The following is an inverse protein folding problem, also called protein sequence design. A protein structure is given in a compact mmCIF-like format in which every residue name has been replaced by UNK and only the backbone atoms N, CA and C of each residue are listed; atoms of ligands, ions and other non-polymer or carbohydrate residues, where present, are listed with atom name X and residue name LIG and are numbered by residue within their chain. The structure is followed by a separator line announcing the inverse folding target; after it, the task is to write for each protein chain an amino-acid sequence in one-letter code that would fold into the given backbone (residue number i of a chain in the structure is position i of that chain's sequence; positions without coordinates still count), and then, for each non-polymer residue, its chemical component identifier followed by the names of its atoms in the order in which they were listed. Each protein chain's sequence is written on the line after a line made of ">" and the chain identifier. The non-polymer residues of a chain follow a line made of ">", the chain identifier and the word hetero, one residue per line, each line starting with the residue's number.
data_IF_236076229501
#
_entry.id   IF_236076229501
#
_cell.length_a   1.000
_cell.length_b   1.000
_cell.length_c   1.000
_cell.angle_alpha   90.00
_cell.angle_beta   90.00
_cell.angle_gamma   90.00
#
_symmetry.space_group_name_H-M   'P 1'
#
loop_
_entity.id
_entity.type
_entity.pdbx_description
1 polymer ?
#
# COMPACT_ATOMS: atom_id res chain seq x y z
N UNK A 1 -0.69 -9.62 -13.35
CA UNK A 1 -0.05 -10.51 -12.70
C UNK A 1 1.20 -10.73 -13.36
N UNK A 2 0.71 -10.78 -15.03
CA UNK A 2 1.39 -10.96 -16.45
C UNK A 2 2.83 -10.06 -16.60
N UNK A 3 2.29 -9.43 -16.49
CA UNK A 3 3.74 -8.52 -16.21
C UNK A 3 5.25 -8.66 -15.16
N UNK A 4 4.15 -8.96 -13.92
CA UNK A 4 5.38 -9.25 -13.18
C UNK A 4 5.87 -10.88 -13.75
N UNK A 5 5.22 -11.76 -13.90
CA UNK A 5 6.06 -12.94 -14.52
C UNK A 5 7.15 -12.90 -15.85
N UNK A 6 6.78 -11.79 -16.33
CA UNK A 6 7.59 -11.94 -17.47
C UNK A 6 8.72 -11.07 -17.23
N UNK A 7 8.79 -10.18 -16.01
CA UNK A 7 10.07 -9.32 -15.81
C UNK A 7 10.78 -10.51 -14.67
N UNK A 8 10.12 -11.42 -14.09
CA UNK A 8 11.12 -12.89 -13.49
C UNK A 8 11.81 -13.78 -14.65
N UNK A 9 11.15 -14.15 -15.63
CA UNK A 9 11.98 -14.75 -16.29
C UNK A 9 12.73 -14.18 -17.35
N UNK A 10 13.50 -12.91 -17.03
CA UNK A 10 14.44 -12.12 -17.98
C UNK A 10 15.46 -11.29 -17.27
N UNK A 11 16.02 -11.62 -17.00
CA UNK A 11 17.07 -10.48 -15.90
C UNK A 11 17.70 -9.47 -16.82
N UNK A 12 18.05 -9.92 -17.60
CA UNK A 12 19.04 -8.66 -18.72
C UNK A 12 18.67 -8.01 -19.57
N UNK A 13 16.77 -8.31 -19.52
CA UNK A 13 16.15 -7.50 -20.86
C UNK A 13 15.22 -6.32 -19.74
N UNK A 14 14.38 -6.67 -18.70
CA UNK A 14 13.33 -6.60 -18.15
C UNK A 14 13.99 -5.65 -17.27
N UNK A 15 12.73 -4.12 -17.09
CA UNK A 15 12.99 -3.22 -16.33
C UNK A 15 12.43 -3.66 -14.93
N UNK A 16 12.83 -3.35 -13.56
CA UNK A 16 12.51 -3.88 -12.47
C UNK A 16 11.29 -3.62 -12.18
N UNK A 17 10.72 -4.48 -11.33
CA UNK A 17 9.24 -4.45 -10.83
C UNK A 17 9.28 -3.70 -9.81
N UNK A 18 7.94 -3.34 -10.45
CA UNK A 18 7.46 -2.04 -9.49
C UNK A 18 6.12 -2.17 -8.66
N UNK A 19 6.39 -2.09 -7.69
CA UNK A 19 4.91 -2.79 -6.71
C UNK A 19 4.87 -1.00 -5.42
N UNK A 20 3.82 -0.92 -5.65
CA UNK A 20 2.86 0.16 -5.13
C UNK A 20 2.15 0.40 -3.63
N UNK A 21 2.31 0.48 -2.88
CA UNK A 21 1.68 0.32 -1.25
C UNK A 21 0.66 1.81 -0.68
N UNK A 22 -0.10 1.97 -1.35
CA UNK A 22 -1.33 2.67 -1.16
C UNK A 22 -1.83 2.11 0.63
N UNK A 23 -2.10 3.04 1.40
CA UNK A 23 -2.46 2.97 2.52
C UNK A 23 -2.25 3.94 3.67
N UNK A 24 -2.48 3.28 4.93
CA UNK A 24 -2.59 4.66 6.45
C UNK A 24 -1.20 4.26 6.75
N UNK A 25 -1.05 4.06 8.49
CA UNK A 25 -0.08 4.34 8.95
C UNK A 25 0.58 2.73 8.94
N UNK A 26 0.02 1.88 8.86
CA UNK A 26 0.52 0.68 8.88
C UNK A 26 1.38 0.15 7.84
N UNK A 27 0.79 1.39 6.49
CA UNK A 27 1.59 0.72 4.84
C UNK A 27 2.32 2.00 5.15
N UNK A 28 2.36 3.11 5.60
CA UNK A 28 3.40 3.88 6.02
C UNK A 28 4.90 3.22 6.58
N UNK A 29 4.77 2.32 7.59
CA UNK A 29 5.82 1.53 8.35
C UNK A 29 5.45 1.86 9.82
N UNK A 30 4.13 2.46 10.68
CA UNK A 30 4.41 2.42 12.02
C UNK A 30 4.80 1.09 12.54
N UNK A 31 5.11 1.35 13.44
CA UNK A 31 5.57 0.64 14.41
C UNK A 31 4.97 0.07 15.44
N UNK A 32 4.93 1.46 15.96
CA UNK A 32 4.76 1.59 17.40
C UNK A 32 3.86 2.32 17.68
N UNK A 33 2.93 3.10 18.43
CA UNK A 33 2.32 4.17 18.66
C UNK A 33 2.71 4.22 20.22
N UNK A 34 3.47 5.73 20.72
CA UNK A 34 3.54 6.25 21.74
C UNK A 34 2.98 7.49 22.11
N UNK A 35 2.14 7.12 23.74
CA UNK A 35 1.60 8.41 23.60
C UNK A 35 2.37 9.24 24.76
N UNK A 36 2.67 10.73 23.84
CA UNK A 36 3.32 11.22 24.13
C UNK A 36 2.88 12.64 25.27
N UNK A 37 1.51 12.83 25.16
CA UNK A 37 0.57 13.46 25.78
C UNK A 37 -0.86 13.00 26.34
N UNK A 38 -0.98 13.20 27.47
CA UNK A 38 -2.62 12.35 27.40
C UNK A 38 -3.35 12.46 26.45
N UNK A 39 -3.98 11.40 25.57
CA UNK A 39 -4.59 11.01 24.27
C UNK A 39 -4.29 11.72 23.17
N UNK A 40 -2.70 11.85 23.03
CA UNK A 40 -2.01 12.32 21.77
C UNK A 40 -1.20 10.93 21.81
N UNK A 41 -0.97 10.58 20.54
CA UNK A 41 0.00 9.41 20.35
C UNK A 41 0.36 10.00 18.80
N UNK A 42 1.86 9.73 18.67
CA UNK A 42 2.68 9.84 17.77
C UNK A 42 3.39 8.17 17.56
N UNK A 43 3.81 8.66 16.30
CA UNK A 43 4.17 6.75 15.59
C UNK A 43 5.83 7.12 15.50
N UNK A 44 6.29 5.82 15.86
CA UNK A 44 7.39 5.17 15.89
C UNK A 44 7.60 4.19 14.17
N UNK A 45 8.17 5.32 13.33
CA UNK A 45 8.49 4.41 12.38
C UNK A 45 9.93 3.09 12.47
N UNK A 46 9.49 2.45 11.74
CA UNK A 46 10.82 1.20 11.04
C UNK A 46 10.57 0.96 9.56
N UNK A 47 10.94 1.79 8.99
CA UNK A 47 10.96 1.50 7.60
C UNK A 47 11.42 -0.15 6.92
N UNK A 48 12.70 -0.62 7.94
CA UNK A 48 12.92 -2.18 7.43
C UNK A 48 12.11 -3.19 7.99
N UNK A 49 11.44 -2.98 9.12
CA UNK A 49 10.29 -4.02 9.40
C UNK A 49 9.25 -4.09 8.74
N UNK A 50 8.12 -3.07 7.93
CA UNK A 50 7.36 -2.45 7.46
C UNK A 50 6.94 -3.96 6.45
N UNK A 51 5.75 -4.28 5.90
CA UNK A 51 5.18 -5.36 5.57
C UNK A 51 6.11 -5.42 3.85
N UNK A 52 5.87 -4.50 2.88
CA UNK A 52 6.29 -4.26 2.00
C UNK A 52 7.78 -4.19 1.72
N UNK A 53 8.47 -3.88 2.74
CA UNK A 53 10.01 -3.70 2.46
C UNK A 53 10.82 -5.61 2.88
N UNK A 54 10.05 -6.09 3.79
CA UNK A 54 9.65 -7.67 3.82
C UNK A 54 9.42 -8.10 2.63
N UNK A 55 8.69 -8.06 2.34
CA UNK A 55 7.80 -8.89 0.93
C UNK A 55 9.12 -8.52 -0.72
N UNK A 56 10.02 -6.96 -0.37
CA UNK A 56 10.73 -7.23 -1.48
C UNK A 56 11.35 -7.78 -1.18
N UNK A 57 12.24 -8.26 0.27
CA UNK A 57 13.39 -8.76 0.52
C UNK A 57 13.11 -9.96 -0.30
N UNK A 58 12.19 -11.07 0.57
CA UNK A 58 11.39 -12.00 0.18
C UNK A 58 11.57 -12.70 -1.58
N UNK A 59 10.63 -11.53 -2.29
CA UNK A 59 10.68 -11.58 -4.04
C UNK A 59 12.31 -11.65 -4.30
N UNK A 60 13.05 -10.71 -3.61
CA UNK A 60 14.64 -10.94 -4.38
C UNK A 60 15.37 -12.10 -3.84
N UNK A 61 14.83 -12.47 -2.77
CA UNK A 61 15.53 -13.45 -2.35
C UNK A 61 15.00 -14.91 -3.39
N UNK A 62 13.86 -14.74 -3.95
CA UNK A 62 13.31 -16.36 -4.82
C UNK A 62 14.08 -15.69 -6.20
N UNK A 63 14.21 -14.60 -6.22
CA UNK A 63 14.44 -13.94 -8.15
C UNK A 63 15.77 -13.41 -7.81
N UNK A 64 16.63 -13.77 -7.65
CA UNK A 64 17.82 -13.02 -7.21
C UNK A 64 18.46 -11.58 -8.37
N UNK A 65 18.04 -12.11 -9.76
CA UNK A 65 18.20 -11.45 -10.79
C UNK A 65 17.42 -10.77 -11.18
N UNK A 66 16.04 -10.54 -10.31
CA UNK A 66 14.71 -9.11 -10.68
C UNK A 66 15.03 -8.40 -9.80
N UNK A 67 15.26 -7.45 -9.63
CA UNK A 67 15.29 -5.67 -8.66
C UNK A 67 13.95 -5.12 -8.34
N UNK A 68 13.68 -5.68 -7.25
CA UNK A 68 12.20 -4.73 -7.39
C UNK A 68 12.34 -3.46 -6.42
N UNK A 69 11.44 -2.47 -7.02
CA UNK A 69 11.39 -1.17 -6.38
C UNK A 69 10.08 -0.97 -5.40
N UNK A 70 10.18 -0.25 -4.82
CA UNK A 70 9.23 -0.44 -3.57
C UNK A 70 8.66 1.43 -3.78
N UNK A 71 7.61 1.47 -3.77
CA UNK A 71 6.86 2.59 -3.63
C UNK A 71 5.74 2.73 -2.63
N UNK A 72 6.36 2.99 -1.53
CA UNK A 72 5.41 3.59 -0.62
C UNK A 72 4.65 4.92 -0.11
N UNK A 73 3.53 4.56 -0.74
CA UNK A 73 2.28 5.67 -0.62
C UNK A 73 1.47 5.34 0.85
N UNK A 74 1.76 4.84 1.71
CA UNK A 74 0.82 5.12 3.50
C UNK A 74 1.15 6.41 4.01
N UNK A 75 0.32 6.96 4.73
CA UNK A 75 -0.09 7.56 5.44
C UNK A 75 -0.36 7.57 6.55
N UNK A 76 -0.03 8.29 7.57
CA UNK A 76 -0.34 7.61 8.74
C UNK A 76 -2.11 8.67 9.18
N UNK A 77 -3.01 7.96 9.47
CA UNK A 77 -3.89 8.95 9.84
C UNK A 77 -5.12 8.84 8.77
N UNK A 78 -4.39 8.25 7.55
CA UNK A 78 -4.82 8.25 6.24
C UNK A 78 -6.10 7.53 6.13
N UNK A 79 -7.21 8.06 5.80
CA UNK A 79 -8.88 6.78 5.35
C UNK A 79 -8.71 7.12 3.79
N UNK A 80 -9.14 5.40 3.31
CA UNK A 80 -9.25 5.10 1.99
C UNK A 80 -10.08 6.55 1.37
N UNK A 81 -10.93 7.27 1.51
CA UNK A 81 -11.59 8.29 1.07
C UNK A 81 -10.12 9.26 0.77
N UNK A 82 -9.18 9.69 1.42
CA UNK A 82 -7.94 10.60 1.25
C UNK A 82 -7.28 9.88 0.31
N UNK A 83 -7.07 8.36 0.37
CA UNK A 83 -6.29 7.57 -0.68
C UNK A 83 -7.01 7.61 -1.77
N UNK A 84 -8.18 7.74 -2.56
CA UNK A 84 -8.81 8.25 -3.75
C UNK A 84 -8.89 9.32 -3.63
N UNK A 85 -8.45 10.48 -3.60
CA UNK A 85 -8.17 11.59 -3.71
C UNK A 85 -6.64 11.78 -4.08
N UNK A 86 -5.72 11.33 -3.86
CA UNK A 86 -4.17 10.85 -4.00
C UNK A 86 -3.56 9.70 -4.45
N UNK A 87 -4.88 8.89 -5.15
CA UNK A 87 -3.80 7.37 -5.84
C UNK A 87 -3.04 7.77 -7.28
N UNK A 88 -3.94 9.21 -7.77
CA UNK A 88 -3.49 9.45 -9.19
C UNK A 88 -2.05 10.02 -8.90
N UNK A 89 -1.85 10.38 -8.33
CA UNK A 89 -0.42 11.26 -7.73
C UNK A 89 0.49 10.18 -7.08
N UNK A 90 0.26 9.72 -6.26
CA UNK A 90 1.19 9.01 -5.68
C UNK A 90 1.29 6.96 -5.78
N UNK A 91 0.48 6.55 -6.88
CA UNK A 91 0.69 5.71 -7.12
C UNK A 91 0.56 5.33 -8.84
N UNK A 92 -0.58 5.71 -9.22
CA UNK A 92 -0.76 5.60 -10.80
C UNK A 92 0.36 6.79 -11.97
N UNK A 93 0.85 7.38 -11.67
CA UNK A 93 1.50 8.44 -11.56
C UNK A 93 3.29 7.39 -12.11
N UNK A 94 3.40 6.71 -11.05
CA UNK A 94 4.55 5.98 -11.07
C UNK A 94 4.62 5.31 -11.97
N UNK A 95 3.60 4.78 -12.04
CA UNK A 95 3.09 3.24 -13.25
C UNK A 95 3.78 2.06 -12.71
N UNK A 96 3.44 1.70 -11.54
CA UNK A 96 3.51 0.29 -10.59
C UNK A 96 3.06 -0.71 -12.05
N UNK A 97 3.82 -1.99 -11.58
CA UNK A 97 3.10 -3.46 -12.51
C UNK A 97 2.33 -4.01 -11.62
N UNK A 98 1.86 -3.69 -10.17
CA UNK A 98 0.86 -3.74 -8.87
C UNK A 98 0.92 -3.26 -7.81
N UNK A 99 -0.34 -2.59 -7.72
CA UNK A 99 -0.65 -1.61 -6.38
C UNK A 99 -1.00 -2.83 -5.44
N UNK A 100 -0.72 -2.70 -3.79
CA UNK A 100 -1.19 -3.10 -2.50
C UNK A 100 -2.33 -1.82 -2.27
N UNK A 101 -3.70 -2.09 -2.17
CA UNK A 101 -4.15 -1.17 -1.33
C UNK A 101 -4.73 -2.23 0.23
N UNK A 102 -4.34 -1.03 0.98
CA UNK A 102 -4.60 -1.72 2.62
C UNK A 102 -5.45 0.02 3.16
N UNK A 103 -6.57 -0.15 3.44
CA UNK A 103 -7.55 0.93 4.48
C UNK A 103 -8.45 0.19 5.05
N UNK A 104 -8.40 0.85 6.14
CA UNK A 104 -10.44 0.35 7.09
C UNK A 104 -10.17 0.61 8.17
N UNK A 105 -8.57 0.88 9.08
CA UNK A 105 -8.65 1.03 10.50
C UNK A 105 -9.36 2.35 10.67
N UNK A 106 -8.85 3.37 10.00
CA UNK A 106 -9.26 4.70 10.55
C UNK A 106 -10.68 4.97 9.97
N UNK A 107 -10.96 4.57 9.50
CA UNK A 107 -12.70 4.48 8.31
C UNK A 107 -13.50 4.05 9.26
N UNK A 108 -13.34 3.19 10.27
CA UNK A 108 -14.88 2.97 10.86
C UNK A 108 -14.84 3.88 11.75
N UNK A 109 -14.30 5.24 12.30
CA UNK A 109 -14.57 6.27 13.14
C UNK A 109 -15.43 7.24 12.27
N UNK A 110 -15.10 7.09 10.61
CA UNK A 110 -15.55 8.42 9.98
C UNK A 110 -17.56 8.11 9.94
N UNK A 111 -18.08 9.18 9.83
CA UNK A 111 -19.44 9.55 9.31
C UNK A 111 -20.16 8.33 8.62
N UNK A 112 -19.77 8.65 7.64
CA UNK A 112 -19.70 7.89 6.05
C UNK A 112 -19.70 6.40 6.64
N UNK A 113 -19.53 5.61 7.50
CA UNK A 113 -19.68 4.69 7.83
C UNK A 113 -19.03 3.33 7.16
N UNK A 114 -19.24 1.79 7.02
CA UNK A 114 -19.07 1.23 5.92
C UNK A 114 -19.37 1.58 5.06
N UNK A 115 -20.50 2.40 4.17
CA UNK A 115 -21.10 2.63 3.14
C UNK A 115 -19.99 3.89 2.23
N UNK A 116 -19.29 4.64 3.15
CA UNK A 116 -18.56 5.59 3.24
C UNK A 116 -17.35 4.92 2.59
N UNK A 117 -16.34 4.10 3.56
CA UNK A 117 -15.40 3.23 2.73
C UNK A 117 -15.81 2.68 1.60
N UNK A 118 -16.55 1.78 1.40
CA UNK A 118 -16.99 0.93 -0.33
C UNK A 118 -16.61 1.54 -0.85
N UNK A 119 -17.69 2.60 -1.14
CA UNK A 119 -17.82 4.11 -2.41
C UNK A 119 -16.04 4.34 -2.44
N UNK A 120 -15.20 4.78 -1.27
CA UNK A 120 -13.86 5.45 -1.71
C UNK A 120 -13.02 4.19 -1.92
N UNK A 121 -13.21 2.70 -1.68
CA UNK A 121 -12.47 1.47 -2.52
C UNK A 121 -13.23 1.42 -3.70
N UNK A 122 -13.89 1.25 -3.94
CA UNK A 122 -14.28 1.50 -5.14
C UNK A 122 -13.69 2.27 -6.41
N UNK A 123 -13.81 3.70 -5.84
CA UNK A 123 -13.23 4.72 -6.58
C UNK A 123 -11.79 4.79 -6.61
N UNK A 124 -10.81 4.27 -5.84
CA UNK A 124 -9.20 3.47 -5.82
C UNK A 124 -9.14 2.59 -6.97
N UNK A 125 -10.35 1.45 -6.56
CA UNK A 125 -10.16 0.56 -7.87
C UNK A 125 -10.36 0.78 -8.91
N UNK A 126 -11.14 1.75 -9.44
CA UNK A 126 -11.79 1.88 -10.55
C UNK A 126 -10.50 2.75 -11.61
N UNK A 127 -9.79 3.95 -10.61
CA UNK A 127 -8.82 4.77 -10.87
C UNK A 127 -7.47 3.98 -10.93
N UNK A 128 -7.32 2.96 -10.53
CA UNK A 128 -6.17 1.73 -10.43
C UNK A 128 -6.68 0.91 -12.16
N UNK A 129 -7.66 0.82 -12.16
CA UNK A 129 -7.97 -0.72 -12.96
C UNK A 129 -7.91 0.56 -14.84
N UNK A 130 -8.83 1.60 -14.53
CA UNK A 130 -7.97 2.52 -16.05
C UNK A 130 -6.86 3.15 -16.42
N UNK A 131 -6.33 2.87 -15.37
CA UNK A 131 -4.95 2.87 -15.41
C UNK A 131 -4.14 1.45 -16.32
N UNK A 132 -4.65 0.72 -15.97
CA UNK A 132 -4.34 -0.81 -16.50
C UNK A 132 -3.03 -1.08 -15.37
N UNK A 133 -3.60 -1.11 -14.05
CA UNK A 133 -2.39 -1.44 -12.98
C UNK A 133 -3.43 -2.73 -12.29
N UNK A 134 -2.32 -3.95 -12.01
CA UNK A 134 -3.20 -5.17 -11.08
C UNK A 134 -2.82 -4.96 -9.66
N UNK A 135 -4.19 -5.00 -8.98
CA UNK A 135 -4.49 -4.68 -7.77
C UNK A 135 -4.60 -5.84 -6.58
N UNK A 136 -4.18 -5.56 -5.46
CA UNK A 136 -4.24 -6.68 -4.61
C UNK A 136 -4.78 -5.79 -3.39
N UNK A 137 -6.08 -6.03 -2.93
CA UNK A 137 -6.57 -5.82 -1.98
C UNK A 137 -6.26 -6.40 -0.44
N UNK A 138 -5.86 -5.52 0.59
CA UNK A 138 -5.36 -6.52 1.51
C UNK A 138 -6.55 -5.51 2.90
N UNK A 139 -7.22 -6.55 3.44
CA UNK A 139 -7.89 -6.51 4.40
C UNK A 139 -7.25 -6.19 5.89
N UNK A 140 -8.18 -5.02 6.03
CA UNK A 140 -7.16 -4.45 7.69
C UNK A 140 -7.32 -5.90 8.44
N UNK A 141 -6.34 -5.87 9.57
CA UNK A 141 -6.22 -6.66 10.40
C UNK A 141 -7.27 -6.36 11.58
N UNK A 142 -7.90 -7.34 12.25
CA UNK A 142 -8.86 -7.34 13.56
C UNK A 142 -8.46 -6.90 14.78
N UNK A 143 -8.37 -5.79 14.71
CA UNK A 143 -8.07 -5.16 16.36
C UNK A 143 -8.83 -6.15 17.38
N UNK A 144 -7.58 -6.15 18.68
CA UNK A 144 -8.06 -7.19 19.51
C UNK A 144 -9.05 -6.16 20.41
N UNK A 145 -10.24 -5.95 20.33
CA UNK A 145 -11.65 -5.88 21.50
C UNK A 145 -11.05 -6.39 22.86
#
# INVERSE_FOLDING_TARGET
>A
MQKIQEKTKSSAAAAPIKLAFLGDSITHGCFELIETRPEVFDCIYDFEAVYHTLLKKKIECVFPNCPVSVINAGISGDCAFQGAQRVQRDVIAAQPDLAVVMYGWNDVHLPEGVDGYVRALRDIFTQLQQADIDVIFMSPSMGCT
#
